data_IF_204348862924
#
_entry.id   IF_204348862924
#
_cell.length_a   1.000
_cell.length_b   1.000
_cell.length_c   1.000
_cell.angle_alpha   90.00
_cell.angle_beta   90.00
_cell.angle_gamma   90.00
#
_symmetry.space_group_name_H-M   'P 1'
#
loop_
_entity.id
_entity.type
_entity.pdbx_description
1 polymer ?
#
# COMPACT_ATOMS: atom_id res chain seq x y z
N UNK A 1 12.86 19.16 29.31
CA UNK A 1 12.61 19.86 27.72
C UNK A 1 12.92 18.80 26.96
N UNK A 2 13.88 17.80 27.03
CA UNK A 2 14.38 16.82 26.18
C UNK A 2 13.10 15.46 26.17
N UNK A 3 12.45 15.66 27.17
CA UNK A 3 11.27 14.74 27.49
C UNK A 3 10.49 14.63 26.46
N UNK A 4 9.57 15.99 26.48
CA UNK A 4 8.26 16.44 25.69
C UNK A 4 8.76 15.81 24.34
N UNK A 5 9.78 16.56 23.71
CA UNK A 5 10.81 15.94 22.45
C UNK A 5 10.69 14.60 21.85
N UNK A 6 10.86 13.66 23.36
CA UNK A 6 11.01 12.19 22.94
C UNK A 6 9.69 11.86 23.00
N UNK A 7 8.24 12.45 23.82
CA UNK A 7 7.60 11.85 23.75
C UNK A 7 6.43 12.47 22.39
N UNK A 8 6.64 13.09 21.90
CA UNK A 8 6.58 13.62 20.62
C UNK A 8 6.97 13.16 19.44
N UNK A 9 7.78 12.36 19.57
CA UNK A 9 8.82 11.63 18.48
C UNK A 9 7.61 10.29 18.55
N UNK A 10 7.63 9.68 20.17
CA UNK A 10 7.20 8.45 20.08
C UNK A 10 5.57 8.10 19.47
N UNK A 11 4.92 9.78 19.78
CA UNK A 11 3.36 10.12 19.24
C UNK A 11 3.53 9.89 17.17
N UNK A 12 4.69 10.53 16.99
CA UNK A 12 4.59 10.46 15.79
C UNK A 12 5.22 9.45 15.12
N UNK A 13 5.55 7.60 15.73
CA UNK A 13 6.25 6.47 15.22
C UNK A 13 4.83 5.43 15.61
N UNK A 14 3.62 6.40 16.46
CA UNK A 14 2.58 5.34 16.92
C UNK A 14 1.33 5.67 15.85
N UNK A 15 1.54 6.25 14.53
CA UNK A 15 0.55 6.62 13.95
C UNK A 15 0.61 5.80 12.70
N UNK A 16 0.54 4.17 12.61
CA UNK A 16 -0.54 3.47 11.67
C UNK A 16 0.66 2.68 10.65
N UNK A 17 0.40 1.44 11.83
CA UNK A 17 0.78 0.04 10.86
C UNK A 17 -1.13 -0.89 11.10
N UNK A 18 -1.68 -0.15 10.49
CA UNK A 18 -2.76 -1.01 9.97
C UNK A 18 -2.69 -1.15 8.88
N UNK A 19 -1.47 -2.25 8.87
CA UNK A 19 -1.33 -3.47 7.44
C UNK A 19 -2.71 -4.17 7.93
N UNK A 20 -3.56 -3.31 6.51
CA UNK A 20 -5.01 -3.94 6.13
C UNK A 20 -4.33 -4.70 4.85
N UNK A 21 -4.42 -6.18 4.81
CA UNK A 21 -3.64 -6.77 3.88
C UNK A 21 -4.52 -6.12 2.38
N UNK A 22 -3.71 -5.98 0.98
CA UNK A 22 -4.09 -5.71 0.06
C UNK A 22 -5.38 -6.61 -0.48
N UNK A 23 -6.16 -6.02 -0.46
CA UNK A 23 -7.48 -6.70 -1.37
C UNK A 23 -7.44 -6.84 -2.70
N UNK A 24 -6.64 -5.64 -3.27
CA UNK A 24 -6.66 -5.20 -4.39
C UNK A 24 -5.19 -5.16 -5.24
N UNK A 25 -5.56 -5.09 -6.61
CA UNK A 25 -3.81 -4.47 -7.11
C UNK A 25 -4.16 -3.18 -6.66
N UNK A 26 -5.20 -2.09 -6.44
CA UNK A 26 -5.51 -0.33 -6.30
C UNK A 26 -5.00 -0.72 -5.39
N UNK A 27 -4.94 -1.30 -4.15
CA UNK A 27 -4.27 -0.74 -2.76
C UNK A 27 -2.71 -1.05 -2.94
N UNK A 28 -2.68 -2.20 -3.50
CA UNK A 28 -0.89 -1.85 -3.78
C UNK A 28 -0.51 -0.75 -4.31
N UNK A 29 -0.87 -0.17 -5.78
CA UNK A 29 -0.80 1.02 -6.00
C UNK A 29 -0.71 1.96 -5.19
N UNK A 30 -2.10 2.35 -4.11
CA UNK A 30 -2.18 3.34 -2.89
C UNK A 30 -1.16 3.26 -2.38
N UNK A 31 0.13 1.94 -2.42
CA UNK A 31 0.92 2.06 -1.31
C UNK A 31 2.29 2.79 -1.98
N UNK A 32 2.12 2.74 -3.31
CA UNK A 32 3.34 3.54 -3.92
C UNK A 32 4.10 2.62 -4.83
N UNK A 33 3.72 1.34 -4.93
CA UNK A 33 3.98 0.82 -5.91
C UNK A 33 3.79 0.48 -6.93
N UNK A 34 4.55 1.37 -7.97
CA UNK A 34 4.02 1.94 -9.62
C UNK A 34 4.73 1.37 -10.45
N UNK A 35 5.37 -0.70 -9.64
CA UNK A 35 6.01 -1.37 -10.86
C UNK A 35 5.18 -2.42 -11.04
N UNK A 36 5.01 -2.88 -12.42
CA UNK A 36 3.50 -3.81 -12.79
C UNK A 36 4.46 -5.07 -12.38
N UNK A 37 3.81 -6.01 -12.02
CA UNK A 37 4.98 -7.26 -11.53
C UNK A 37 3.67 -8.67 -10.99
N UNK A 38 4.04 -9.31 -10.24
CA UNK A 38 3.31 -10.46 -9.52
C UNK A 38 3.19 -9.86 -8.10
N UNK A 39 2.13 -9.85 -7.73
CA UNK A 39 1.84 -9.37 -6.55
C UNK A 39 0.90 -10.30 -5.81
N UNK A 40 0.96 -10.32 -4.44
CA UNK A 40 0.19 -11.28 -3.68
C UNK A 40 -1.00 -10.14 -3.07
N UNK A 41 -1.99 -10.79 -3.13
CA UNK A 41 -3.27 -9.94 -2.29
C UNK A 41 -4.53 -10.98 -1.72
N UNK A 42 -5.53 -10.36 -1.11
CA UNK A 42 -6.21 -11.13 -0.25
C UNK A 42 -7.52 -10.26 -0.38
N UNK A 43 -8.11 -11.01 -1.56
CA UNK A 43 -9.84 -10.55 -1.19
C UNK A 43 -11.09 -11.20 -0.95
N UNK A 44 -10.77 -12.33 -0.08
CA UNK A 44 -11.24 -12.99 0.72
C UNK A 44 -10.97 -12.92 1.84
N UNK A 45 -10.13 -12.00 2.69
CA UNK A 45 -9.38 -11.94 4.11
C UNK A 45 -8.24 -12.92 4.08
N UNK A 46 -7.93 -13.85 4.30
CA UNK A 46 -6.89 -14.87 5.14
C UNK A 46 -6.52 -16.07 3.76
N UNK A 47 -7.30 -15.62 2.95
CA UNK A 47 -6.36 -16.33 2.09
C UNK A 47 -5.97 -15.91 0.29
N UNK A 48 -4.74 -15.87 0.41
CA UNK A 48 -3.64 -15.38 -0.54
C UNK A 48 -3.67 -15.46 -1.73
N UNK A 49 -3.99 -14.40 -2.67
CA UNK A 49 -3.84 -15.30 -4.37
C UNK A 49 -3.37 -14.38 -4.94
N UNK A 50 -1.77 -14.89 -5.81
CA UNK A 50 -0.76 -14.43 -6.52
C UNK A 50 -1.53 -13.55 -8.04
N UNK A 51 -1.54 -12.76 -8.22
CA UNK A 51 -2.01 -12.10 -9.66
C UNK A 51 -0.97 -11.12 -10.13
N UNK A 52 -0.87 -11.10 -11.67
CA UNK A 52 -0.02 -9.96 -12.23
C UNK A 52 -0.88 -8.24 -11.98
N UNK A 53 -0.39 -7.68 -11.36
CA UNK A 53 -0.67 -6.33 -10.85
C UNK A 53 0.07 -5.47 -12.59
N UNK A 54 -0.82 -5.09 -13.05
CA UNK A 54 -0.74 -3.56 -14.44
C UNK A 54 -0.49 -2.53 -13.50
N UNK A 55 0.48 -1.98 -13.06
CA UNK A 55 0.70 -0.56 -12.61
C UNK A 55 1.14 0.37 -13.91
N UNK A 56 0.12 1.05 -14.50
CA UNK A 56 0.51 2.22 -15.67
C UNK A 56 1.25 3.15 -14.86
N UNK A 57 2.37 3.59 -15.42
CA UNK A 57 3.49 4.26 -14.38
C UNK A 57 3.75 5.51 -15.57
N UNK A 58 3.06 6.11 -16.15
CA UNK A 58 3.27 7.38 -17.09
C UNK A 58 2.93 8.59 -17.22
N UNK A 59 2.33 8.86 -15.89
CA UNK A 59 1.48 9.98 -15.56
C UNK A 59 0.27 10.38 -16.47
N UNK A 60 -0.38 9.81 -17.51
CA UNK A 60 -1.59 9.81 -18.09
C UNK A 60 -2.80 9.75 -17.19
N UNK A 61 -3.11 10.24 -16.15
CA UNK A 61 -4.33 10.47 -15.54
C UNK A 61 -5.63 9.94 -16.11
N UNK A 62 -5.66 9.26 -16.97
CA UNK A 62 -6.27 8.49 -17.99
C UNK A 62 -6.78 7.42 -17.46
N UNK A 63 -5.72 6.25 -17.02
CA UNK A 63 -5.68 5.12 -17.05
C UNK A 63 -5.20 4.91 -15.44
N UNK A 64 -5.94 5.11 -14.39
CA UNK A 64 -5.34 4.97 -12.88
C UNK A 64 -5.18 2.99 -12.88
N UNK A 65 -3.68 3.35 -12.70
CA UNK A 65 -3.02 1.64 -12.02
C UNK A 65 -3.32 0.88 -11.26
N UNK A 66 -3.36 -0.51 -10.95
CA UNK A 66 -3.70 -1.52 -10.31
C UNK A 66 -4.76 -2.11 -10.49
N UNK A 67 -4.60 -2.52 -12.02
CA UNK A 67 -5.28 -3.71 -12.52
C UNK A 67 -4.59 -4.72 -12.02
N UNK A 68 -5.83 -5.88 -12.09
CA UNK A 68 -5.55 -7.23 -11.80
C UNK A 68 -5.60 -8.09 -13.24
#
# INVERSE_FOLDING_TARGET
MMAFLMALLCAFMMSGCSQTMPVDCSDIYKSGQTVSGIYTIYPAGDVPVSVYCEMISDGNDEDNGGWT
#
